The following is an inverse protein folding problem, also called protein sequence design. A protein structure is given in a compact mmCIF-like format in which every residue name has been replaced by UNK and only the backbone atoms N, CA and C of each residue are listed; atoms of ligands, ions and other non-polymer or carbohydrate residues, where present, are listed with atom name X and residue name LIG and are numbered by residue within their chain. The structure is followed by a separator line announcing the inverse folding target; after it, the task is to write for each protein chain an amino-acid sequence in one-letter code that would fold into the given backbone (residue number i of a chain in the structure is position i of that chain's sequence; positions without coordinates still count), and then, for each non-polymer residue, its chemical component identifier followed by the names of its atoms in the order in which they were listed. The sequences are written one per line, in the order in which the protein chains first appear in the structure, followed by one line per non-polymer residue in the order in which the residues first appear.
data_IF_479401819125
#
_entry.id   IF_479401819125
#
_cell.length_a   1.000
_cell.length_b   1.000
_cell.length_c   1.000
_cell.angle_alpha   90.00
_cell.angle_beta   90.00
_cell.angle_gamma   90.00
#
_symmetry.space_group_name_H-M   'P 1'
#
loop_
_entity.id
_entity.type
_entity.pdbx_description
1 polymer ?
#
# COMPACT_ATOMS: atom_id res chain seq x y z
N UNK A 1 18.00 -2.21 -15.46
CA UNK A 1 18.37 -3.09 -14.21
C UNK A 1 17.13 -3.90 -13.43
N UNK A 2 17.29 -5.32 -13.79
CA UNK A 2 16.07 -6.29 -13.76
C UNK A 2 16.33 -6.10 -11.94
N UNK A 3 15.50 -5.93 -11.11
CA UNK A 3 15.25 -6.03 -9.75
C UNK A 3 15.42 -7.74 -9.33
N UNK A 4 15.97 -8.81 -8.97
CA UNK A 4 15.68 -9.85 -8.30
C UNK A 4 14.60 -9.70 -7.91
N UNK A 5 13.68 -10.19 -7.70
CA UNK A 5 12.66 -10.90 -7.11
C UNK A 5 12.83 -11.40 -5.93
N UNK A 6 13.44 -11.11 -4.84
CA UNK A 6 13.53 -12.32 -3.83
C UNK A 6 12.50 -12.38 -3.44
N UNK A 7 11.49 -13.46 -3.04
CA UNK A 7 10.35 -14.39 -2.56
C UNK A 7 11.08 -14.12 -0.84
N UNK A 8 10.12 -13.16 -0.09
CA UNK A 8 10.37 -13.55 1.36
C UNK A 8 8.72 -14.64 1.91
N UNK A 9 9.31 -15.50 2.97
CA UNK A 9 8.36 -15.87 3.39
C UNK A 9 8.15 -15.46 4.82
N UNK A 10 6.84 -14.47 4.95
CA UNK A 10 5.93 -13.70 6.30
C UNK A 10 4.74 -14.93 6.55
N UNK A 11 5.40 -15.11 7.81
CA UNK A 11 3.78 -14.85 8.90
C UNK A 11 3.62 -14.34 10.12
N UNK A 12 2.58 -13.52 10.11
CA UNK A 12 2.44 -13.23 11.00
C UNK A 12 1.61 -13.88 12.04
N UNK A 13 1.90 -13.62 13.15
CA UNK A 13 1.52 -14.45 14.42
C UNK A 13 0.93 -13.70 15.93
N UNK A 14 0.18 -14.13 16.31
CA UNK A 14 -0.26 -13.62 18.26
C UNK A 14 1.01 -14.22 18.70
N UNK A 15 0.67 -13.40 19.79
CA UNK A 15 1.75 -13.30 20.89
C UNK A 15 1.16 -15.34 21.32
N UNK A 16 2.75 -15.86 21.33
CA UNK A 16 2.67 -17.18 22.00
C UNK A 16 1.89 -18.26 20.92
N UNK A 17 1.60 -17.78 19.97
CA UNK A 17 1.29 -18.36 18.34
C UNK A 17 2.97 -19.13 17.74
N UNK A 18 2.52 -20.04 17.11
CA UNK A 18 3.69 -20.67 16.87
C UNK A 18 3.48 -21.08 15.52
N UNK A 19 4.17 -20.83 14.14
CA UNK A 19 4.08 -21.10 13.44
C UNK A 19 4.59 -22.94 12.83
N UNK A 20 3.59 -23.82 12.08
CA UNK A 20 3.66 -24.88 12.35
C UNK A 20 5.04 -25.73 12.02
N UNK A 21 5.93 -26.68 12.92
CA UNK A 21 7.05 -27.21 12.33
C UNK A 21 7.08 -27.54 10.94
N UNK A 22 6.06 -27.77 10.37
CA UNK A 22 6.11 -28.49 8.99
C UNK A 22 6.49 -27.33 7.78
N UNK A 23 6.03 -26.48 8.06
CA UNK A 23 6.11 -24.96 7.14
C UNK A 23 7.39 -24.59 7.38
N UNK A 24 7.70 -24.57 9.01
CA UNK A 24 9.48 -24.25 8.98
C UNK A 24 10.34 -24.88 7.97
N UNK A 25 10.30 -26.47 7.89
CA UNK A 25 11.08 -27.69 7.44
C UNK A 25 11.07 -27.63 6.24
N UNK A 26 9.47 -26.75 5.74
CA UNK A 26 9.30 -26.78 4.29
C UNK A 26 10.35 -25.35 3.74
N UNK A 27 9.86 -24.27 4.28
CA UNK A 27 10.63 -23.13 4.28
C UNK A 27 12.43 -23.79 4.09
N UNK A 28 12.76 -23.60 5.12
CA UNK A 28 14.23 -24.07 4.80
C UNK A 28 14.93 -24.68 3.82
N UNK A 29 14.26 -26.29 3.69
CA UNK A 29 14.43 -26.60 2.54
C UNK A 29 14.53 -25.94 0.76
N UNK A 30 13.93 -24.91 1.32
CA UNK A 30 13.89 -24.09 -0.24
C UNK A 30 14.46 -23.15 -0.40
N UNK A 31 15.51 -22.88 0.90
CA UNK A 31 16.33 -22.11 1.01
C UNK A 31 15.35 -20.26 1.27
N UNK A 32 14.67 -20.58 1.94
CA UNK A 32 13.32 -19.05 2.01
C UNK A 32 12.98 -19.22 3.56
N UNK A 33 13.60 -19.14 4.67
CA UNK A 33 13.22 -19.04 5.59
C UNK A 33 11.81 -18.71 6.26
N UNK A 34 10.98 -18.62 7.20
CA UNK A 34 9.62 -17.65 7.09
C UNK A 34 10.29 -17.44 8.04
N UNK A 35 10.30 -15.86 8.44
CA UNK A 35 10.35 -14.66 8.76
C UNK A 35 8.65 -14.60 9.97
N UNK A 36 8.86 -14.68 11.31
CA UNK A 36 7.94 -14.04 11.64
C UNK A 36 7.66 -12.99 12.23
N UNK A 37 6.27 -12.82 12.17
CA UNK A 37 6.24 -10.96 12.29
C UNK A 37 4.90 -10.92 13.25
N UNK A 38 5.55 -11.13 15.00
CA UNK A 38 4.12 -10.56 15.66
C UNK A 38 3.26 -9.94 15.60
N UNK A 39 2.12 -9.86 15.51
CA UNK A 39 1.17 -8.50 15.69
C UNK A 39 0.99 -7.84 16.59
N UNK A 40 1.63 -7.81 17.82
CA UNK A 40 2.17 -6.71 18.71
C UNK A 40 3.39 -5.92 18.07
N UNK A 41 4.09 -6.25 17.01
CA UNK A 41 4.81 -5.49 16.52
C UNK A 41 4.32 -4.79 14.95
N UNK A 42 3.24 -5.16 14.76
CA UNK A 42 1.98 -4.48 13.79
C UNK A 42 1.27 -3.35 14.41
N UNK A 43 1.79 -2.19 15.10
CA UNK A 43 1.53 -0.81 15.97
C UNK A 43 1.87 0.01 14.94
N UNK A 44 1.66 0.95 15.27
CA UNK A 44 1.46 2.42 14.65
C UNK A 44 1.40 2.93 13.68
N UNK A 45 1.64 4.16 12.85
CA UNK A 45 0.37 4.99 12.20
C UNK A 45 0.87 4.41 10.57
N UNK A 46 1.46 3.65 10.02
CA UNK A 46 1.39 2.49 9.06
C UNK A 46 0.12 1.91 8.96
N UNK A 47 -0.14 1.44 10.24
CA UNK A 47 -1.08 -0.17 10.40
C UNK A 47 -2.26 0.79 10.25
N UNK A 48 -2.56 2.02 10.68
CA UNK A 48 -3.65 2.65 10.91
C UNK A 48 -4.02 3.45 9.67
N UNK A 49 -3.38 3.70 9.11
CA UNK A 49 -3.58 4.42 7.94
C UNK A 49 -3.92 3.62 6.60
N UNK A 50 -3.28 2.69 7.21
CA UNK A 50 -3.89 0.86 6.00
C UNK A 50 -5.09 0.87 6.21
N UNK A 51 -5.60 0.70 7.47
CA UNK A 51 -6.81 0.37 7.66
C UNK A 51 -7.64 1.23 7.61
N UNK A 52 -7.39 2.60 7.55
CA UNK A 52 -8.14 3.59 7.27
C UNK A 52 -8.66 3.35 5.61
N UNK A 53 -7.59 3.17 5.07
CA UNK A 53 -7.91 3.43 3.15
C UNK A 53 -8.41 1.48 2.93
N UNK A 54 -8.00 0.89 3.51
CA UNK A 54 -8.52 -0.49 3.35
C UNK A 54 -10.40 -0.55 3.18
N UNK A 55 -11.06 0.45 3.72
CA UNK A 55 -12.46 0.72 3.34
C UNK A 55 -12.70 0.82 2.27
N UNK A 56 -11.66 1.50 1.61
CA UNK A 56 -12.34 1.85 0.31
C UNK A 56 -11.72 1.12 -1.15
N UNK A 57 -11.44 0.01 -0.69
CA UNK A 57 -11.13 -1.54 -1.34
C UNK A 57 -11.92 -1.75 -2.90
N UNK A 58 -13.12 -1.31 -2.55
CA UNK A 58 -14.32 -1.65 -3.27
C UNK A 58 -14.55 -0.20 -4.44
N UNK A 59 -14.40 0.55 -4.01
CA UNK A 59 -14.81 2.01 -4.56
C UNK A 59 -14.34 2.41 -5.94
N UNK A 60 -15.27 2.46 -6.62
CA UNK A 60 -14.69 2.21 -7.96
C UNK A 60 -14.38 3.41 -8.84
N UNK A 61 -12.68 3.61 -9.69
CA UNK A 61 -12.25 5.01 -10.24
C UNK A 61 -12.93 4.75 -11.70
N UNK A 62 -13.34 5.81 -11.77
CA UNK A 62 -13.24 6.38 -13.76
C UNK A 62 -12.03 6.23 -14.46
N UNK A 63 -12.00 5.37 -15.25
CA UNK A 63 -10.78 5.22 -16.48
C UNK A 63 -10.34 7.25 -16.50
N UNK A 64 -11.22 8.21 -16.67
CA UNK A 64 -10.47 9.30 -16.98
C UNK A 64 -9.90 10.16 -15.86
N UNK A 65 -10.63 9.80 -14.44
CA UNK A 65 -10.05 9.93 -13.35
C UNK A 65 -8.43 9.81 -13.00
N UNK A 66 -8.26 7.89 -12.98
CA UNK A 66 -6.87 7.47 -13.30
C UNK A 66 -6.00 7.92 -14.41
N UNK A 67 -6.67 8.40 -15.10
CA UNK A 67 -5.65 8.79 -16.43
C UNK A 67 -5.16 9.74 -16.02
N UNK A 68 -5.81 11.18 -15.69
CA UNK A 68 -5.67 12.25 -15.68
C UNK A 68 -4.69 12.14 -14.03
N UNK A 69 -5.14 11.89 -13.12
CA UNK A 69 -4.00 11.51 -12.19
C UNK A 69 -2.33 11.04 -12.29
N UNK A 70 -2.62 9.97 -13.12
CA UNK A 70 -1.13 9.20 -13.57
C UNK A 70 -0.54 10.03 -14.64
N UNK A 71 -1.53 11.52 -15.75
CA UNK A 71 -0.50 12.45 -16.57
C UNK A 71 0.07 13.60 -15.53
N UNK A 72 -0.57 13.54 -14.29
CA UNK A 72 -0.19 14.69 -13.70
C UNK A 72 0.95 14.03 -12.85
N UNK A 73 0.97 13.33 -12.39
CA UNK A 73 2.10 12.66 -11.85
C UNK A 73 3.36 12.20 -12.50
N UNK A 74 3.08 11.79 -13.47
CA UNK A 74 4.06 11.83 -14.83
C UNK A 74 4.74 12.99 -14.93
N UNK A 75 4.36 14.55 -14.81
CA UNK A 75 4.75 15.05 -14.84
C UNK A 75 5.45 16.01 -13.85
N UNK A 76 4.78 16.10 -12.54
CA UNK A 76 5.07 16.33 -11.37
C UNK A 76 6.44 15.43 -10.41
N UNK A 77 6.43 14.40 -10.65
CA UNK A 77 6.81 13.26 -9.91
C UNK A 77 5.80 13.19 -9.35
N UNK A 78 5.54 13.55 -8.01
CA UNK A 78 4.58 13.33 -7.04
C UNK A 78 4.16 14.83 -6.72
N UNK A 79 2.76 14.32 -6.09
CA UNK A 79 1.56 15.25 -5.56
C UNK A 79 1.90 15.12 -4.05
N UNK A 80 1.51 16.07 -3.36
CA UNK A 80 0.61 16.29 -2.01
C UNK A 80 -0.97 16.00 -2.65
N UNK A 81 -1.29 15.14 -1.12
CA UNK A 81 -2.96 14.81 -1.62
C UNK A 81 -4.07 15.52 -1.56
N UNK A 82 -3.93 16.54 -1.42
CA UNK A 82 -4.31 17.94 -1.64
C UNK A 82 -4.86 18.49 -2.94
N UNK A 83 -3.48 18.47 -3.93
CA UNK A 83 -3.79 18.60 -5.13
C UNK A 83 -3.94 17.37 -5.81
N UNK A 84 -3.46 16.21 -5.86
CA UNK A 84 -3.89 14.78 -6.39
C UNK A 84 -5.75 14.74 -6.31
N UNK A 85 -6.24 15.48 -5.07
CA UNK A 85 -7.37 15.30 -5.08
C UNK A 85 -7.80 16.30 -6.38
N UNK A 86 -7.65 17.52 -6.65
CA UNK A 86 -7.81 18.19 -7.71
C UNK A 86 -7.99 17.50 -8.87
N UNK A 87 -7.44 16.51 -9.27
CA UNK A 87 -7.35 15.52 -10.71
C UNK A 87 -8.80 14.83 -11.06
N UNK A 88 -9.54 14.79 -9.60
CA UNK A 88 -10.58 13.75 -9.77
C UNK A 88 -11.85 14.84 -9.81
N UNK A 89 -12.05 14.28 -11.50
CA UNK A 89 -13.25 15.28 -11.72
C UNK A 89 -14.51 14.80 -11.49
N UNK A 90 -14.47 13.24 -11.80
CA UNK A 90 -15.75 12.46 -11.72
C UNK A 90 -16.26 11.39 -10.74
N UNK A 91 -15.35 11.57 -9.84
CA UNK A 91 -15.81 10.81 -8.43
C UNK A 91 -16.27 11.99 -7.32
N UNK A 92 -17.21 11.33 -6.81
CA UNK A 92 -18.00 11.74 -5.87
C UNK A 92 -17.40 11.80 -4.53
N UNK A 93 -15.89 11.04 -4.38
CA UNK A 93 -15.43 11.23 -3.29
C UNK A 93 -14.26 11.19 -4.00
N UNK A 94 -12.84 11.82 -3.67
CA UNK A 94 -11.58 12.10 -4.50
C UNK A 94 -10.65 11.27 -3.76
N UNK A 95 -10.96 11.37 -2.02
CA UNK A 95 -10.06 10.19 -1.24
C UNK A 95 -10.45 9.03 -1.15
N UNK A 96 -11.52 8.68 -1.44
CA UNK A 96 -12.31 6.98 -1.57
C UNK A 96 -11.17 6.74 -2.99
N UNK A 97 -11.55 7.80 -4.32
CA UNK A 97 -10.93 7.75 -5.00
C UNK A 97 -9.11 7.21 -5.37
N UNK A 98 -8.58 8.28 -4.86
CA UNK A 98 -7.10 8.07 -4.08
C UNK A 98 -6.77 7.15 -3.79
N UNK A 99 -7.64 6.41 -2.02
CA UNK A 99 -7.34 5.54 -1.85
C UNK A 99 -7.75 4.00 -2.73
N UNK A 100 -8.24 3.91 -2.93
CA UNK A 100 -8.87 2.82 -4.20
C UNK A 100 -7.62 2.69 -5.43
N UNK A 101 -6.84 3.78 -5.84
CA UNK A 101 -6.11 3.60 -7.24
C UNK A 101 -4.46 3.38 -6.06
N UNK A 102 -4.47 3.61 -4.85
CA UNK A 102 -3.77 3.04 -4.11
C UNK A 102 -3.49 1.88 -3.71
N UNK A 103 -4.45 0.83 -3.19
CA UNK A 103 -4.81 -0.17 -2.83
C UNK A 103 -4.55 -1.09 -4.10
N UNK A 104 -5.25 -0.75 -5.59
CA UNK A 104 -4.72 -1.32 -6.88
C UNK A 104 -2.99 -1.16 -7.59
N UNK A 105 -2.37 -0.62 -6.35
CA UNK A 105 -1.05 -0.35 -7.01
C UNK A 105 -0.96 0.50 -8.01
N UNK A 106 -2.03 1.74 -8.75
CA UNK A 106 -1.68 2.23 -9.51
C UNK A 106 -0.78 3.86 -8.95
N UNK A 107 -0.86 4.10 -7.73
CA UNK A 107 -0.16 5.58 -7.10
C UNK A 107 0.51 4.53 -5.42
N UNK A 108 1.51 5.63 -5.10
CA UNK A 108 2.02 5.11 -3.56
C UNK A 108 1.49 6.01 -2.74
N UNK A 109 0.86 5.84 -1.68
CA UNK A 109 0.47 6.88 -0.45
C UNK A 109 1.50 6.66 0.40
N UNK A 110 2.09 8.01 1.00
CA UNK A 110 3.20 7.78 2.27
C UNK A 110 2.18 7.65 3.41
N UNK A 111 2.53 6.47 3.88
CA UNK A 111 1.55 5.50 4.90
C UNK A 111 2.48 5.79 6.21
N UNK A 112 3.89 6.21 6.59
CA UNK A 112 4.88 6.37 7.28
C UNK A 112 5.27 7.57 8.27
N UNK A 113 5.44 8.55 7.34
CA UNK A 113 5.52 10.34 7.96
C UNK A 113 4.16 10.49 8.62
N UNK A 114 3.48 10.37 8.79
CA UNK A 114 2.26 10.37 9.62
C UNK A 114 0.85 9.86 9.67
N UNK A 115 -0.32 10.52 10.53
CA UNK A 115 -1.90 10.41 10.00
C UNK A 115 -1.94 10.93 8.68
N UNK A 116 -2.55 10.09 7.28
CA UNK A 116 -2.80 10.75 6.10
C UNK A 116 -3.77 11.90 6.63
N UNK A 117 -3.04 13.44 5.56
CA UNK A 117 -3.33 14.52 5.67
C UNK A 117 -3.27 15.37 4.57
N UNK A 118 -3.75 16.53 3.70
CA UNK A 118 -3.31 16.94 2.51
C UNK A 118 -1.74 17.00 2.33
N UNK A 119 -0.85 17.10 3.20
CA UNK A 119 0.44 17.19 3.25
C UNK A 119 1.00 15.42 2.40
N UNK A 120 0.09 14.69 2.67
CA UNK A 120 0.25 13.39 2.61
C UNK A 120 1.52 13.21 0.83
N UNK A 121 1.77 12.57 0.78
CA UNK A 121 2.58 12.25 -0.54
C UNK A 121 1.91 11.13 -1.43
N UNK A 122 1.71 11.67 -2.51
CA UNK A 122 1.61 10.56 -3.45
C UNK A 122 2.30 10.57 -4.79
N UNK A 123 2.41 9.68 -5.10
CA UNK A 123 3.66 9.59 -6.08
C UNK A 123 3.08 8.22 -7.33
N UNK A 124 3.66 8.03 -8.38
CA UNK A 124 3.32 6.88 -9.39
C UNK A 124 3.59 5.65 -8.57
N UNK A 125 3.07 4.49 -8.27
CA UNK A 125 3.73 3.22 -8.09
C UNK A 125 4.58 2.77 -9.33
N UNK A 126 5.86 2.22 -8.97
CA UNK A 126 6.90 2.04 -9.36
C UNK A 126 7.06 0.23 -8.85
N UNK A 127 7.02 -0.70 -9.72
CA UNK A 127 7.70 -2.30 -9.10
C UNK A 127 9.20 -1.64 -8.89
#
# INVERSE_FOLDING_TARGET
MVRETAVELVAVIEDGERVPDWAIAVAAARGTPIRCVPTSELTGVRLENAREILRYANWRVTLSDRVRLLAALDQEGSLALAEAMTTIRNGVDPIAALAALALRRFVDLDLDSGRIGPETRVARWRD
#
